data_IF_840491950688
#
_entry.id   IF_840491950688
#
_cell.length_a   1.000
_cell.length_b   1.000
_cell.length_c   1.000
_cell.angle_alpha   90.00
_cell.angle_beta   90.00
_cell.angle_gamma   90.00
#
_symmetry.space_group_name_H-M   'P 1'
#
loop_
_entity.id
_entity.type
_entity.pdbx_description
1 polymer ?
#
# COMPACT_ATOMS: atom_id res chain seq x y z
N UNK A 1 0.56 20.87 -0.37
CA UNK A 1 -0.70 20.11 -0.53
C UNK A 1 -0.30 19.32 -1.71
N UNK A 2 -0.09 18.06 -1.47
CA UNK A 2 0.28 16.50 -1.87
C UNK A 2 -1.01 16.73 -3.22
N UNK A 3 -1.52 17.36 -3.83
CA UNK A 3 -2.49 16.47 -4.61
C UNK A 3 -2.12 15.34 -5.59
N UNK A 4 -2.48 14.27 -4.87
CA UNK A 4 -2.24 12.63 -5.91
C UNK A 4 -3.51 12.80 -6.68
N UNK A 5 -4.18 13.99 -7.58
CA UNK A 5 -5.20 13.75 -8.53
C UNK A 5 -4.44 12.35 -9.09
N UNK A 6 -5.39 11.00 -9.31
CA UNK A 6 -5.20 9.92 -10.21
C UNK A 6 -4.56 8.56 -9.35
N UNK A 7 -3.65 9.08 -7.71
CA UNK A 7 -3.47 7.33 -7.42
C UNK A 7 -4.34 6.16 -7.27
N UNK A 8 -5.92 6.65 -7.27
CA UNK A 8 -6.77 5.29 -7.00
C UNK A 8 -7.96 5.61 -8.53
N UNK A 9 -7.43 7.00 -9.24
CA UNK A 9 -8.69 6.21 -10.52
C UNK A 9 -7.86 5.58 -11.88
N UNK A 10 -6.30 5.07 -11.69
CA UNK A 10 -5.57 4.81 -12.41
C UNK A 10 -5.78 3.04 -12.14
N UNK A 11 -6.26 2.44 -13.19
CA UNK A 11 -6.22 0.89 -12.96
C UNK A 11 -5.47 0.34 -12.36
N UNK A 12 -4.08 0.21 -12.66
CA UNK A 12 -2.79 -0.36 -12.55
C UNK A 12 -2.68 -0.23 -10.52
N UNK A 13 -2.85 1.24 -10.15
CA UNK A 13 -2.23 1.40 -9.16
C UNK A 13 -3.89 1.30 -8.39
N UNK A 14 -5.01 1.00 -8.98
CA UNK A 14 -6.22 0.01 -7.77
C UNK A 14 -5.62 -1.09 -7.84
N UNK A 15 -5.64 -2.01 -8.77
CA UNK A 15 -5.22 -2.81 -8.70
C UNK A 15 -4.31 -3.51 -7.42
N UNK A 16 -2.95 -2.57 -7.36
CA UNK A 16 -2.43 -2.55 -5.75
C UNK A 16 -2.93 -2.67 -4.95
N UNK A 17 -3.26 -1.58 -4.76
CA UNK A 17 -4.66 -1.07 -3.80
C UNK A 17 -5.31 -2.38 -2.99
N UNK A 18 -5.95 -3.16 -3.89
CA UNK A 18 -7.33 -3.97 -4.07
C UNK A 18 -6.55 -4.82 -3.46
N UNK A 19 -5.53 -5.23 -4.01
CA UNK A 19 -4.57 -6.87 -3.37
C UNK A 19 -3.97 -6.31 -2.15
N UNK A 20 -3.34 -5.06 -1.60
CA UNK A 20 -3.08 -5.17 -0.18
C UNK A 20 -4.01 -4.91 0.56
N UNK A 21 -5.42 -4.54 0.01
CA UNK A 21 -6.66 -4.13 1.30
C UNK A 21 -7.38 -5.30 1.27
N UNK A 22 -7.08 -6.65 0.20
CA UNK A 22 -7.73 -7.61 0.44
C UNK A 22 -7.09 -8.77 1.54
N UNK A 23 -5.39 -9.01 1.46
CA UNK A 23 -4.55 -9.73 2.09
C UNK A 23 -4.70 -9.18 3.21
N UNK A 24 -4.43 -7.51 3.61
CA UNK A 24 -3.98 -7.51 5.37
C UNK A 24 -5.72 -6.70 6.03
N UNK A 25 -6.49 -6.41 5.28
CA UNK A 25 -7.57 -5.45 5.72
C UNK A 25 -9.23 -6.42 5.42
N UNK A 26 -9.13 -7.39 4.81
CA UNK A 26 -10.16 -8.77 4.03
C UNK A 26 -11.47 -7.50 3.38
N UNK A 27 -11.05 -6.63 2.68
CA UNK A 27 -11.87 -5.46 2.22
C UNK A 27 -11.59 -5.10 0.65
N UNK A 28 -12.02 -4.86 -0.46
CA UNK A 28 -11.86 -4.08 -1.40
C UNK A 28 -12.22 -2.92 -0.79
N UNK A 29 -10.93 -2.09 -0.84
CA UNK A 29 -10.89 -0.59 -0.66
C UNK A 29 -11.57 0.55 -1.10
N UNK A 30 -12.89 1.01 -1.03
CA UNK A 30 -13.54 2.31 -1.62
C UNK A 30 -12.64 3.43 -1.77
N UNK A 31 -12.41 4.51 -2.94
CA UNK A 31 -11.53 5.39 -3.10
C UNK A 31 -11.48 6.30 -1.84
N UNK A 32 -13.14 6.44 -1.29
CA UNK A 32 -12.98 7.25 0.08
C UNK A 32 -12.34 6.44 1.49
N UNK A 33 -12.06 5.07 1.67
CA UNK A 33 -11.31 4.54 2.42
C UNK A 33 -10.43 5.01 2.49
N UNK A 34 -9.50 5.01 1.23
CA UNK A 34 -7.96 5.08 0.67
C UNK A 34 -7.77 6.48 1.18
N UNK A 35 -8.62 8.01 0.64
CA UNK A 35 -8.26 9.40 0.85
C UNK A 35 -8.88 9.50 2.51
N UNK A 36 -9.79 8.83 2.95
CA UNK A 36 -9.51 8.46 4.84
C UNK A 36 -7.89 8.12 5.40
N UNK A 37 -7.74 7.34 4.60
CA UNK A 37 -6.24 6.56 5.69
C UNK A 37 -5.30 7.77 5.03
N UNK A 38 -5.22 8.50 4.10
CA UNK A 38 -4.44 9.23 3.80
C UNK A 38 -4.50 10.63 4.55
N UNK A 39 -5.70 10.84 4.53
CA UNK A 39 -5.62 12.99 5.13
C UNK A 39 -5.85 12.21 6.71
N UNK A 40 -6.81 11.41 7.33
CA UNK A 40 -6.91 11.05 9.24
C UNK A 40 -6.06 9.95 9.36
N UNK A 41 -5.48 9.15 8.65
CA UNK A 41 -4.77 8.22 9.48
C UNK A 41 -6.23 6.80 9.98
N UNK A 42 -7.24 7.08 9.34
CA UNK A 42 -8.27 6.14 9.83
C UNK A 42 -8.02 4.63 8.67
N UNK A 43 -7.49 3.72 9.81
CA UNK A 43 -8.30 2.11 8.72
C UNK A 43 -8.96 1.65 9.43
N UNK A 44 -9.66 0.60 8.08
CA UNK A 44 -10.06 -0.18 8.65
C UNK A 44 -9.74 -1.38 9.58
N UNK A 45 -10.27 -2.43 10.28
CA UNK A 45 -9.74 -3.57 11.16
C UNK A 45 -8.51 -4.33 10.30
N UNK A 46 -7.69 -4.46 10.68
CA UNK A 46 -6.50 -5.51 10.32
C UNK A 46 -6.74 -6.82 10.56
N UNK A 47 -6.80 -7.86 9.46
CA UNK A 47 -6.85 -9.42 9.41
C UNK A 47 -5.83 -10.24 10.95
N UNK A 48 -4.90 -9.28 10.74
CA UNK A 48 -3.68 -9.45 12.01
C UNK A 48 -3.44 -8.39 12.76
N UNK A 49 -3.86 -8.42 14.23
CA UNK A 49 -3.90 -7.17 14.40
C UNK A 49 -2.39 -6.82 15.12
N UNK A 50 -1.35 -7.69 15.01
CA UNK A 50 0.03 -7.38 15.29
C UNK A 50 0.67 -6.62 14.48
N UNK A 51 0.09 -6.43 13.46
CA UNK A 51 0.27 -5.59 12.12
C UNK A 51 -0.21 -4.30 11.87
N UNK A 52 0.70 -2.95 11.99
CA UNK A 52 0.26 -1.53 12.25
C UNK A 52 -0.37 -1.34 11.15
N UNK A 53 -1.51 -0.75 10.88
CA UNK A 53 -2.45 -1.01 9.04
C UNK A 53 -1.71 0.53 8.85
N UNK A 54 -0.95 1.52 9.75
CA UNK A 54 -0.33 2.59 9.21
C UNK A 54 0.94 2.17 8.37
N UNK A 55 1.35 1.12 8.25
CA UNK A 55 3.02 0.69 8.27
C UNK A 55 2.41 -0.60 6.62
N UNK A 56 1.38 -0.84 6.76
CA UNK A 56 0.89 -1.56 5.58
C UNK A 56 0.88 -0.80 4.54
N UNK A 57 -0.31 0.47 5.10
CA UNK A 57 -0.71 1.79 4.25
C UNK A 57 0.70 2.29 3.27
N UNK A 58 1.24 2.89 4.11
CA UNK A 58 2.75 3.36 4.17
C UNK A 58 3.61 3.04 3.47
N UNK A 59 4.01 1.78 3.60
CA UNK A 59 4.92 0.72 2.42
C UNK A 59 4.13 0.46 0.77
N UNK A 60 2.54 0.42 1.38
CA UNK A 60 1.94 0.37 -0.50
C UNK A 60 2.05 1.72 -1.12
N UNK A 61 1.91 3.09 -0.75
CA UNK A 61 1.70 4.24 -0.95
C UNK A 61 3.07 4.32 -1.56
N UNK A 62 4.45 3.94 -0.46
CA UNK A 62 5.80 4.36 -0.83
C UNK A 62 6.28 3.48 -1.76
N UNK A 63 6.01 2.05 -2.42
CA UNK A 63 5.90 1.07 -3.59
C UNK A 63 5.08 1.50 -4.62
N UNK A 64 3.97 2.33 -4.60
CA UNK A 64 3.55 2.67 -5.87
C UNK A 64 4.05 3.64 -6.14
N UNK A 65 4.48 4.68 -5.19
CA UNK A 65 5.42 6.16 -5.78
C UNK A 65 6.20 5.91 -6.59
N UNK A 66 7.27 4.65 -5.76
CA UNK A 66 8.94 4.67 -6.14
C UNK A 66 8.65 3.99 -7.73
N UNK A 67 7.71 3.43 -8.06
CA UNK A 67 7.62 2.51 -9.05
C UNK A 67 6.44 3.62 -10.30
N UNK A 68 6.09 4.11 -9.78
CA UNK A 68 5.26 4.99 -10.84
C UNK A 68 6.12 6.22 -10.85
N UNK A 69 7.36 6.84 -10.43
CA UNK A 69 8.48 7.30 -10.82
C UNK A 69 9.64 7.09 -11.82
N UNK A 70 9.77 5.64 -11.08
CA UNK A 70 10.62 4.45 -11.99
C UNK A 70 10.28 4.85 -13.78
N UNK A 71 8.84 4.76 -13.84
CA UNK A 71 7.99 4.56 -14.96
C UNK A 71 8.21 6.15 -15.60
N UNK A 72 7.76 7.43 -15.03
CA UNK A 72 8.37 8.52 -15.52
C UNK A 72 9.63 8.66 -16.11
N UNK A 73 10.75 8.60 -14.85
CA UNK A 73 12.17 9.27 -15.30
C UNK A 73 12.97 7.89 -15.97
N UNK A 74 12.68 6.38 -15.91
CA UNK A 74 13.68 5.58 -16.48
C UNK A 74 12.58 4.81 -16.97
N UNK A 75 11.83 5.03 -18.04
CA UNK A 75 11.03 4.21 -18.91
C UNK A 75 10.13 2.79 -18.33
N UNK A 76 10.58 2.71 -17.53
CA UNK A 76 10.48 0.96 -16.28
C UNK A 76 8.77 1.02 -16.64
N UNK A 77 8.31 -0.09 -17.08
CA UNK A 77 6.62 -0.42 -17.30
C UNK A 77 6.52 -0.69 -15.52
N UNK A 78 4.95 0.07 -15.00
CA UNK A 78 4.44 -0.28 -14.32
C UNK A 78 3.74 -1.10 -14.14
N UNK A 79 3.98 -2.55 -13.54
CA UNK A 79 3.21 -4.05 -13.25
C UNK A 79 2.80 -4.23 -12.00
N UNK A 80 1.61 -4.27 -11.98
CA UNK A 80 0.79 -4.23 -10.71
C UNK A 80 1.38 -5.35 -9.96
N UNK A 81 1.19 -6.33 -10.44
CA UNK A 81 1.78 -7.91 -10.07
C UNK A 81 3.25 -7.89 -9.08
N UNK A 82 4.15 -6.88 -10.11
CA UNK A 82 5.58 -6.81 -9.57
C UNK A 82 5.57 -5.63 -8.15
N UNK A 83 4.84 -5.03 -8.44
CA UNK A 83 4.79 -3.89 -7.68
C UNK A 83 4.03 -4.24 -6.09
N UNK A 84 2.71 -5.13 -6.51
CA UNK A 84 1.92 -5.74 -5.24
C UNK A 84 3.13 -7.10 -4.69
N UNK A 85 3.84 -7.53 -5.62
CA UNK A 85 5.07 -8.45 -4.89
C UNK A 85 6.06 -8.25 -3.95
N UNK A 86 6.74 -6.51 -4.63
CA UNK A 86 7.36 -6.14 -3.83
C UNK A 86 7.13 -5.01 -2.18
N UNK A 87 5.87 -4.70 -2.50
CA UNK A 87 4.80 -4.04 -1.58
C UNK A 87 4.77 -5.30 0.03
N UNK A 88 3.93 -6.32 -0.47
CA UNK A 88 4.10 -7.21 0.18
C UNK A 88 5.54 -7.80 1.74
N UNK A 89 6.39 -8.42 0.19
CA UNK A 89 7.68 -8.38 0.94
C UNK A 89 8.37 -7.50 1.73
N UNK A 90 8.00 -6.27 1.31
CA UNK A 90 8.61 -5.01 2.28
C UNK A 90 7.61 -4.76 3.60
N UNK A 91 6.33 -5.46 3.46
CA UNK A 91 5.48 -5.36 4.72
C UNK A 91 5.68 -6.71 5.91
N UNK A 92 6.06 -7.85 4.96
CA UNK A 92 6.37 -8.87 5.89
C UNK A 92 7.72 -8.88 6.67
N UNK A 93 8.89 -8.07 5.77
CA UNK A 93 9.69 -8.01 6.20
C UNK A 93 9.82 -6.73 7.26
N UNK A 94 9.08 -5.76 7.58
CA UNK A 94 8.65 -4.77 8.66
C UNK A 94 8.02 -5.74 9.75
N UNK A 95 7.40 -6.98 9.21
CA UNK A 95 6.71 -7.30 10.22
C UNK A 95 7.71 -7.72 11.10
N UNK A 96 8.30 -8.99 10.50
CA UNK A 96 9.19 -9.59 11.80
C UNK A 96 10.36 -8.98 12.09
N UNK A 97 10.65 -7.83 11.62
CA UNK A 97 11.46 -6.79 12.77
C UNK A 97 10.57 -6.75 13.55
N UNK A 98 9.43 -6.56 13.44
CA UNK A 98 8.49 -6.34 15.10
C UNK A 98 8.36 -7.14 15.78
N UNK A 99 8.42 -8.46 15.23
CA UNK A 99 8.37 -9.72 15.85
C UNK A 99 9.49 -9.82 17.06
N UNK A 100 10.84 -9.56 15.88
CA UNK A 100 11.76 -9.58 17.13
C UNK A 100 12.16 -8.34 18.58
N UNK A 101 11.44 -7.48 18.29
CA UNK A 101 11.60 -6.37 18.85
C UNK A 101 10.19 -6.80 20.23
N UNK A 102 9.36 -7.93 20.11
CA UNK A 102 8.49 -7.98 21.62
C UNK A 102 9.29 -8.68 22.43
N UNK A 103 8.81 -8.30 23.58
CA UNK A 103 9.72 -9.09 24.84
C UNK A 103 9.51 -10.17 25.10
#
# INVERSE_FOLDING_TARGET
>A
MIRLPGQYCCPLKSAVWTGIWLEFFGTVPLPSVLSSALQSFVFPPMLNPAFPASSVFGLTILTIWDHHWSFYFKSVPFLPSAVLHIARKSISHLCSELELDSP
#
